data_IF_390800246272
#
_entry.id   IF_390800246272
#
_cell.length_a   1.000
_cell.length_b   1.000
_cell.length_c   1.000
_cell.angle_alpha   90.00
_cell.angle_beta   90.00
_cell.angle_gamma   90.00
#
_symmetry.space_group_name_H-M   'P 1'
#
loop_
_entity.id
_entity.type
_entity.pdbx_description
1 polymer ?
#
# COMPACT_ATOMS: atom_id res chain seq x y z
N UNK A 1 89.67 76.49 25.83
CA UNK A 1 88.36 76.60 26.56
C UNK A 1 87.66 75.43 26.52
N UNK A 2 87.61 74.56 27.14
CA UNK A 2 86.83 73.59 27.56
C UNK A 2 85.56 72.86 27.32
N UNK A 3 85.01 72.49 26.32
CA UNK A 3 83.42 71.95 26.41
C UNK A 3 82.91 70.66 26.60
N UNK A 4 82.43 70.71 27.42
CA UNK A 4 81.44 69.61 28.27
C UNK A 4 80.45 69.01 27.83
N UNK A 5 80.85 67.80 27.31
CA UNK A 5 80.02 67.16 26.75
C UNK A 5 79.07 66.37 27.87
N UNK A 6 77.72 66.61 27.58
CA UNK A 6 76.31 66.05 28.12
C UNK A 6 76.05 64.76 28.09
N UNK A 7 76.45 63.79 28.50
CA UNK A 7 76.00 62.55 28.25
C UNK A 7 74.63 61.78 28.86
N UNK A 8 73.60 62.00 28.19
CA UNK A 8 72.71 61.16 28.24
C UNK A 8 72.47 59.45 28.34
N UNK A 9 72.59 59.20 29.40
CA UNK A 9 71.91 57.55 29.62
C UNK A 9 70.90 57.25 29.90
N UNK A 10 69.95 56.95 28.96
CA UNK A 10 68.66 56.48 29.17
C UNK A 10 68.47 55.32 29.50
N UNK A 11 68.35 54.29 30.29
CA UNK A 11 68.57 52.92 30.61
C UNK A 11 67.85 52.04 29.47
N UNK A 12 68.86 51.41 28.14
CA UNK A 12 68.10 49.94 27.68
C UNK A 12 67.45 49.15 28.74
N UNK A 13 66.26 49.46 28.01
CA UNK A 13 65.31 48.60 28.86
C UNK A 13 65.44 47.36 27.82
N UNK A 14 65.76 46.14 28.63
CA UNK A 14 66.16 45.09 27.64
C UNK A 14 64.85 44.62 26.94
N UNK A 15 64.85 44.54 25.83
CA UNK A 15 63.59 44.04 25.21
C UNK A 15 63.68 41.96 24.91
N UNK A 16 65.17 41.63 25.35
CA UNK A 16 64.94 40.31 25.66
C UNK A 16 64.28 39.90 26.35
N UNK A 17 64.06 40.54 28.09
CA UNK A 17 63.35 40.12 28.61
C UNK A 17 61.64 40.58 28.91
N UNK A 18 61.06 41.03 27.96
CA UNK A 18 59.73 41.30 27.31
C UNK A 18 59.39 40.82 26.46
N UNK A 19 60.18 40.06 25.53
CA UNK A 19 59.95 38.87 24.67
C UNK A 19 60.34 37.42 25.09
N UNK A 20 60.96 37.22 25.81
CA UNK A 20 60.61 36.39 26.88
C UNK A 20 59.34 36.02 27.73
N UNK A 21 58.70 37.14 28.31
CA UNK A 21 58.11 37.24 29.07
C UNK A 21 56.49 36.44 28.03
N UNK A 22 56.26 37.32 26.58
CA UNK A 22 55.74 37.55 26.00
C UNK A 22 55.38 35.90 25.23
N UNK A 23 56.80 35.35 25.27
CA UNK A 23 57.26 34.27 24.29
C UNK A 23 56.61 32.78 25.06
N UNK A 24 57.18 33.02 26.81
CA UNK A 24 56.52 32.23 28.18
C UNK A 24 55.06 31.95 28.01
N UNK A 25 54.17 33.22 27.78
CA UNK A 25 53.09 33.40 28.01
C UNK A 25 52.31 32.54 26.95
N UNK A 26 52.54 32.61 25.24
CA UNK A 26 52.51 31.94 24.33
C UNK A 26 53.00 30.55 24.26
N UNK A 27 53.70 30.09 24.68
CA UNK A 27 54.55 28.64 25.62
C UNK A 27 53.24 28.01 26.14
N UNK A 28 52.92 28.64 27.42
CA UNK A 28 52.23 28.51 27.79
C UNK A 28 50.77 28.03 27.89
N UNK A 29 50.00 29.28 26.90
CA UNK A 29 48.97 29.03 26.31
C UNK A 29 48.81 27.82 25.02
N UNK A 30 49.95 27.22 24.42
CA UNK A 30 49.75 26.55 23.50
C UNK A 30 49.84 24.92 24.14
N UNK A 31 51.05 25.42 25.21
CA UNK A 31 50.93 23.76 26.09
C UNK A 31 49.44 23.64 26.79
N UNK A 32 49.10 24.83 27.34
CA UNK A 32 47.77 24.33 28.12
C UNK A 32 46.57 23.96 26.78
N UNK A 33 46.34 24.21 25.65
CA UNK A 33 45.82 24.04 24.78
C UNK A 33 45.98 22.49 23.85
N UNK A 34 47.39 22.14 23.95
CA UNK A 34 47.91 20.75 23.88
C UNK A 34 47.37 20.25 24.33
N UNK A 35 47.75 20.08 26.07
CA UNK A 35 47.46 19.31 26.96
C UNK A 35 45.86 19.12 27.54
N UNK A 36 44.64 20.19 26.49
CA UNK A 36 43.10 19.86 27.07
C UNK A 36 43.01 18.95 25.85
N UNK A 37 43.59 19.12 24.64
CA UNK A 37 43.19 18.60 23.52
C UNK A 37 44.31 16.93 23.77
N UNK A 38 45.04 16.76 24.25
CA UNK A 38 45.34 15.56 24.25
C UNK A 38 44.88 14.92 25.59
N UNK A 39 44.22 15.04 26.96
CA UNK A 39 43.53 14.82 27.69
C UNK A 39 41.81 14.38 27.38
N UNK A 40 41.41 15.55 26.05
CA UNK A 40 40.16 14.97 25.45
C UNK A 40 40.63 13.84 24.39
N UNK A 41 41.90 13.58 23.77
CA UNK A 41 41.87 12.36 23.20
C UNK A 41 42.08 11.29 23.72
N UNK A 42 42.19 11.37 25.46
CA UNK A 42 42.89 10.21 26.03
C UNK A 42 41.28 9.79 26.38
N UNK A 43 40.44 10.89 26.67
CA UNK A 43 39.25 10.76 26.97
C UNK A 43 38.18 9.60 26.48
N UNK A 44 38.84 10.25 24.90
CA UNK A 44 37.74 9.54 23.75
C UNK A 44 38.37 7.85 23.41
N UNK A 45 39.72 8.05 24.03
CA UNK A 45 40.05 6.60 23.89
C UNK A 45 40.71 5.55 25.21
N UNK A 46 40.79 6.07 26.28
CA UNK A 46 40.66 5.21 27.32
C UNK A 46 39.72 4.97 28.26
N UNK A 47 38.63 5.73 28.28
CA UNK A 47 37.64 5.59 29.14
C UNK A 47 36.47 4.42 28.36
N UNK A 48 36.43 3.32 29.00
CA UNK A 48 35.29 2.44 28.55
C UNK A 48 34.24 2.72 28.38
N UNK A 49 33.35 3.68 29.38
CA UNK A 49 32.33 4.35 29.59
C UNK A 49 32.08 5.17 28.24
N UNK A 50 33.44 5.91 28.20
CA UNK A 50 32.78 7.17 26.65
C UNK A 50 32.99 6.52 25.65
N UNK A 51 33.69 5.12 25.43
CA UNK A 51 34.47 4.81 24.42
C UNK A 51 32.74 3.85 24.13
N UNK A 52 32.19 3.54 24.72
CA UNK A 52 31.06 2.64 24.43
C UNK A 52 29.88 3.24 24.09
N UNK A 53 29.72 4.65 24.49
CA UNK A 53 28.64 5.76 24.39
C UNK A 53 29.09 6.05 22.23
N UNK A 54 30.24 6.75 22.36
CA UNK A 54 30.89 6.75 20.91
C UNK A 54 30.19 5.61 20.06
N UNK A 55 31.31 4.50 20.36
CA UNK A 55 30.93 3.16 19.66
C UNK A 55 29.37 2.64 19.48
N UNK A 56 28.28 2.65 20.39
CA UNK A 56 26.97 2.57 20.35
C UNK A 56 26.54 3.67 18.98
N UNK A 57 26.65 4.99 19.51
CA UNK A 57 26.20 6.00 18.05
C UNK A 57 26.84 5.98 16.61
N UNK A 58 28.52 5.16 16.55
CA UNK A 58 28.95 5.02 15.53
C UNK A 58 28.14 4.17 15.05
N UNK A 59 27.88 2.91 15.61
CA UNK A 59 26.82 2.19 15.35
C UNK A 59 25.76 1.94 14.93
N UNK A 60 24.74 2.80 15.47
CA UNK A 60 23.69 3.48 15.14
C UNK A 60 23.44 4.02 14.30
N UNK A 61 25.09 4.85 13.86
CA UNK A 61 24.17 5.65 12.27
C UNK A 61 25.10 4.83 11.25
N UNK A 62 26.10 3.69 11.74
CA UNK A 62 26.68 2.63 10.52
C UNK A 62 25.10 1.56 9.72
N UNK A 63 24.67 0.80 11.20
CA UNK A 63 23.61 0.20 10.62
C UNK A 63 22.31 0.87 10.53
N UNK A 64 21.22 0.25 9.52
CA UNK A 64 20.03 1.03 9.69
C UNK A 64 19.24 -0.68 9.08
N UNK A 65 17.62 -0.56 10.11
CA UNK A 65 17.16 -2.07 9.88
C UNK A 65 16.27 -1.56 9.05
N UNK A 66 16.03 -2.34 8.11
CA UNK A 66 15.37 -2.32 7.10
C UNK A 66 13.89 -3.78 7.15
N UNK A 67 13.16 -3.54 7.38
CA UNK A 67 11.65 -4.15 7.57
C UNK A 67 11.24 -4.60 5.54
N UNK A 68 11.16 -6.49 6.07
CA UNK A 68 11.48 -7.07 5.06
C UNK A 68 10.01 -6.99 5.04
N UNK A 69 9.04 -6.93 3.94
CA UNK A 69 7.22 -7.44 4.03
C UNK A 69 7.30 -8.60 3.67
N UNK A 70 6.29 -9.27 4.61
CA UNK A 70 5.54 -10.97 4.19
C UNK A 70 4.90 -10.81 2.79
N UNK A 71 5.10 -11.94 2.53
CA UNK A 71 4.26 -12.18 1.41
C UNK A 71 2.75 -12.57 2.33
N UNK A 72 2.14 -12.01 1.20
CA UNK A 72 0.15 -11.89 1.62
C UNK A 72 -0.04 -13.42 1.75
N UNK A 73 -0.85 -13.74 2.28
CA UNK A 73 -1.62 -15.02 2.78
C UNK A 73 -2.20 -15.03 0.91
N UNK A 74 -2.65 -16.63 0.66
CA UNK A 74 -3.22 -17.10 -0.52
C UNK A 74 -4.89 -17.00 -0.60
N UNK A 75 -5.31 -16.68 -1.44
CA UNK A 75 -6.80 -16.51 -1.03
C UNK A 75 -7.45 -17.58 -2.45
N UNK A 76 -7.99 -18.39 -2.17
CA UNK A 76 -8.63 -20.04 -2.97
C UNK A 76 -10.14 -19.78 -2.77
N UNK A 77 -10.68 -20.60 -3.78
CA UNK A 77 -11.61 -20.88 -4.08
C UNK A 77 -12.10 -22.24 -2.98
N UNK A 78 -12.93 -22.42 -3.02
CA UNK A 78 -13.52 -23.98 -2.77
C UNK A 78 -13.06 -25.35 -2.87
N UNK A 79 -11.97 -25.07 -4.33
CA UNK A 79 -11.47 -26.44 -4.80
C UNK A 79 -10.19 -26.22 -4.87
N UNK A 80 -9.61 -25.37 -3.99
CA UNK A 80 -7.89 -24.62 -4.25
C UNK A 80 -7.70 -24.11 -5.39
N UNK A 81 -8.52 -23.62 -6.18
CA UNK A 81 -7.97 -22.82 -7.30
C UNK A 81 -7.61 -21.65 -6.64
N UNK A 82 -6.45 -20.54 -6.75
CA UNK A 82 -5.62 -19.55 -6.44
C UNK A 82 -6.48 -18.34 -7.17
N UNK A 83 -7.27 -17.66 -6.40
CA UNK A 83 -7.98 -16.31 -6.85
C UNK A 83 -7.32 -14.88 -6.72
N UNK A 84 -6.26 -15.27 -5.53
CA UNK A 84 -5.55 -14.13 -5.35
C UNK A 84 -3.73 -14.63 -4.59
N UNK A 85 -3.19 -14.39 -5.07
CA UNK A 85 -1.74 -14.87 -4.43
C UNK A 85 -0.75 -13.06 -4.65
N UNK A 86 0.27 -13.33 -3.46
CA UNK A 86 1.91 -12.83 -4.10
C UNK A 86 2.43 -12.92 -5.68
N UNK A 87 2.85 -12.53 -6.33
CA UNK A 87 3.51 -13.01 -7.57
C UNK A 87 4.84 -11.92 -7.73
N UNK A 88 5.58 -12.53 -8.33
CA UNK A 88 6.74 -11.51 -8.68
C UNK A 88 6.23 -10.29 -9.77
N UNK A 89 6.89 -8.74 -9.47
CA UNK A 89 6.75 -8.02 -10.44
C UNK A 89 7.88 -7.46 -11.02
N UNK A 90 8.15 -7.81 -12.09
CA UNK A 90 9.28 -7.51 -12.69
C UNK A 90 9.45 -5.87 -13.13
N UNK A 91 10.63 -4.98 -12.33
CA UNK A 91 10.46 -3.54 -12.59
C UNK A 91 11.70 -2.84 -12.80
N UNK A 92 11.86 -1.49 -13.86
CA UNK A 92 13.43 -0.98 -13.78
C UNK A 92 13.13 0.17 -13.26
N UNK A 93 14.47 0.62 -12.71
CA UNK A 93 14.55 1.71 -11.77
C UNK A 93 16.49 1.93 -12.18
N UNK A 94 16.17 3.40 -12.08
CA UNK A 94 17.04 3.87 -11.78
C UNK A 94 17.89 4.62 -10.83
N UNK A 95 19.47 4.67 -10.35
CA UNK A 95 20.15 5.26 -9.65
C UNK A 95 20.46 7.18 -9.83
N UNK A 96 20.00 8.10 -10.11
CA UNK A 96 20.26 9.33 -10.62
C UNK A 96 22.18 9.27 -10.41
N UNK A 97 22.49 9.19 -9.33
CA UNK A 97 24.02 9.50 -9.12
C UNK A 97 24.78 8.73 -10.20
N UNK A 98 24.78 7.51 -10.29
CA UNK A 98 24.91 6.33 -11.13
C UNK A 98 25.04 6.92 -12.43
N UNK A 99 24.23 8.09 -12.76
CA UNK A 99 23.87 8.45 -14.42
C UNK A 99 24.63 9.41 -14.17
N UNK A 100 25.43 9.92 -15.25
CA UNK A 100 25.76 11.03 -16.37
C UNK A 100 25.19 12.36 -17.03
N UNK A 101 24.16 11.20 -17.51
CA UNK A 101 23.01 11.56 -18.67
C UNK A 101 21.75 11.28 -18.46
N UNK A 102 20.90 11.44 -17.64
CA UNK A 102 19.75 10.60 -17.38
C UNK A 102 18.89 10.78 -18.39
N UNK A 103 18.65 11.83 -19.23
CA UNK A 103 17.92 11.59 -20.43
C UNK A 103 18.49 10.76 -22.11
N UNK A 104 19.46 10.06 -21.73
CA UNK A 104 19.95 9.46 -22.46
C UNK A 104 20.00 7.87 -22.06
N UNK A 105 20.17 7.64 -21.00
CA UNK A 105 20.11 6.17 -20.46
C UNK A 105 18.79 6.42 -20.36
N UNK A 106 17.31 7.46 -19.93
CA UNK A 106 15.83 6.82 -19.81
C UNK A 106 15.61 6.64 -21.34
N UNK A 107 16.04 7.47 -22.63
CA UNK A 107 15.72 7.58 -23.76
C UNK A 107 16.11 6.10 -24.46
N UNK A 108 17.45 5.24 -24.05
CA UNK A 108 17.99 3.70 -24.33
C UNK A 108 16.75 2.58 -23.73
N UNK A 109 16.03 3.64 -22.42
CA UNK A 109 15.13 2.11 -21.84
C UNK A 109 14.05 2.22 -22.56
N UNK A 110 13.46 3.46 -22.89
CA UNK A 110 12.09 3.72 -23.54
C UNK A 110 12.33 3.08 -25.08
N UNK A 111 13.49 3.21 -25.78
CA UNK A 111 13.62 2.28 -27.15
C UNK A 111 14.03 1.00 -26.88
N UNK A 112 14.25 0.09 -26.11
CA UNK A 112 14.45 -1.43 -25.37
C UNK A 112 13.11 -1.67 -25.15
N UNK A 113 12.39 -1.15 -24.39
CA UNK A 113 10.68 -1.35 -24.08
C UNK A 113 9.68 -0.86 -25.20
N UNK A 114 10.22 -0.17 -26.33
CA UNK A 114 9.05 0.10 -26.98
C UNK A 114 8.04 1.30 -27.03
N UNK A 115 8.58 2.14 -25.78
CA UNK A 115 7.83 3.27 -25.50
C UNK A 115 8.15 4.41 -26.17
N UNK A 116 7.19 5.44 -26.05
CA UNK A 116 7.11 7.22 -26.75
C UNK A 116 8.35 7.78 -26.18
N UNK A 117 8.76 8.68 -26.46
CA UNK A 117 9.36 9.67 -26.22
C UNK A 117 8.27 10.97 -24.62
N UNK A 118 6.72 10.40 -25.19
CA UNK A 118 6.60 11.54 -23.99
C UNK A 118 6.45 10.70 -22.55
N UNK A 119 6.23 9.14 -22.72
CA UNK A 119 6.74 8.27 -21.52
C UNK A 119 8.00 8.61 -20.68
N UNK A 120 9.21 8.78 -21.72
CA UNK A 120 10.66 9.13 -20.76
C UNK A 120 10.60 9.96 -20.53
N UNK A 121 9.97 11.50 -21.02
CA UNK A 121 9.79 12.66 -20.35
C UNK A 121 9.05 12.68 -19.04
N UNK A 122 7.69 11.76 -19.31
CA UNK A 122 7.16 11.92 -17.50
C UNK A 122 8.16 11.13 -16.62
N UNK A 123 9.00 9.95 -16.82
CA UNK A 123 10.03 9.22 -16.06
C UNK A 123 10.84 10.16 -15.69
N UNK A 124 11.64 10.85 -16.51
CA UNK A 124 12.54 11.89 -16.29
C UNK A 124 12.13 12.67 -15.04
N UNK A 125 10.74 13.62 -15.10
CA UNK A 125 10.25 14.31 -14.44
C UNK A 125 10.06 13.70 -13.64
N UNK A 126 9.46 12.45 -13.16
CA UNK A 126 9.43 11.54 -11.71
C UNK A 126 10.30 11.39 -11.08
N UNK A 127 11.70 10.85 -11.90
CA UNK A 127 12.83 10.55 -11.50
C UNK A 127 13.83 11.42 -10.56
N UNK A 128 13.35 12.77 -11.26
CA UNK A 128 13.95 14.30 -10.85
C UNK A 128 13.36 14.47 -9.84
N UNK A 129 12.39 14.26 -9.14
CA UNK A 129 11.74 14.61 -8.08
C UNK A 129 12.33 13.76 -6.44
N UNK A 130 12.42 12.89 -7.33
CA UNK A 130 13.30 11.28 -6.05
C UNK A 130 14.53 11.87 -5.31
N UNK A 131 14.64 10.38 -4.85
CA UNK A 131 16.22 10.43 -3.70
C UNK A 131 17.40 10.17 -5.06
N UNK A 132 18.39 10.61 -5.32
CA UNK A 132 19.24 10.62 -5.97
C UNK A 132 20.28 8.99 -6.07
N UNK A 133 19.98 9.02 -4.46
CA UNK A 133 21.04 7.67 -4.14
C UNK A 133 20.41 6.53 -4.18
N UNK A 134 18.63 6.54 -3.77
CA UNK A 134 18.11 5.02 -3.79
C UNK A 134 17.71 5.20 -5.27
N UNK A 135 17.43 3.91 -5.90
CA UNK A 135 16.37 3.31 -7.06
C UNK A 135 15.10 4.13 -7.47
N UNK A 136 15.33 4.82 -8.06
CA UNK A 136 13.79 5.23 -8.61
C UNK A 136 13.36 4.53 -9.66
N UNK A 137 12.27 4.41 -9.35
CA UNK A 137 10.99 3.43 -10.31
C UNK A 137 10.86 3.79 -11.53
N UNK A 138 11.47 3.66 -12.75
CA UNK A 138 11.31 4.16 -14.36
C UNK A 138 9.89 3.18 -14.42
N UNK A 139 9.65 1.89 -14.75
CA UNK A 139 8.42 1.03 -14.65
C UNK A 139 8.52 0.12 -14.39
N UNK A 140 6.92 -0.03 -13.87
CA UNK A 140 6.96 -1.36 -13.07
C UNK A 140 5.91 -2.15 -13.99
N UNK A 141 5.62 -3.43 -13.17
CA UNK A 141 5.01 -4.45 -14.50
C UNK A 141 5.37 -4.99 -15.56
N UNK A 142 6.81 -5.01 -15.48
CA UNK A 142 7.70 -5.67 -16.61
C UNK A 142 6.63 -7.12 -17.37
N UNK A 143 7.01 -7.37 -18.29
CA UNK A 143 6.59 -9.07 -18.49
C UNK A 143 8.02 -9.28 -18.45
N UNK A 144 8.39 -10.95 -18.75
CA UNK A 144 9.60 -11.74 -18.52
C UNK A 144 10.41 -11.20 -19.56
N UNK A 145 10.03 -10.79 -20.45
CA UNK A 145 10.49 -10.37 -21.67
C UNK A 145 10.99 -9.33 -21.80
N UNK A 146 9.97 -8.07 -21.59
CA UNK A 146 10.60 -6.98 -20.98
C UNK A 146 11.99 -6.80 -20.34
N UNK A 147 11.78 -7.90 -18.93
CA UNK A 147 12.82 -7.86 -17.69
C UNK A 147 14.15 -8.16 -18.68
N UNK A 148 13.98 -9.33 -19.33
CA UNK A 148 15.30 -9.57 -20.19
C UNK A 148 15.71 -8.94 -20.79
N UNK A 149 14.91 -8.40 -21.53
CA UNK A 149 15.65 -7.31 -22.51
C UNK A 149 16.85 -6.28 -22.15
N UNK A 150 16.01 -5.93 -20.77
CA UNK A 150 17.09 -4.89 -19.93
C UNK A 150 18.29 -5.49 -19.40
N UNK A 151 17.72 -6.56 -19.06
CA UNK A 151 18.84 -7.18 -18.43
C UNK A 151 20.12 -7.74 -18.95
N UNK A 152 20.01 -7.93 -20.08
CA UNK A 152 20.47 -8.26 -21.03
C UNK A 152 21.76 -7.19 -21.26
N UNK A 153 21.29 -6.23 -21.08
CA UNK A 153 22.05 -4.91 -21.68
C UNK A 153 22.29 -3.89 -20.47
N UNK A 154 22.32 -4.42 -19.01
CA UNK A 154 22.34 -3.72 -18.22
C UNK A 154 23.59 -2.96 -18.09
N UNK A 155 24.75 -3.91 -18.80
CA UNK A 155 26.49 -3.05 -18.75
C UNK A 155 26.05 -2.34 -20.02
N UNK A 156 25.33 -1.68 -20.56
CA UNK A 156 25.15 -0.45 -21.36
C UNK A 156 24.40 0.39 -21.01
N UNK A 157 23.62 0.46 -19.82
CA UNK A 157 22.91 0.95 -18.81
C UNK A 157 23.28 1.41 -17.78
N UNK A 158 24.18 2.57 -17.77
CA UNK A 158 24.55 3.06 -16.23
C UNK A 158 23.74 3.40 -15.26
N UNK A 159 23.66 3.41 -14.21
CA UNK A 159 22.96 3.70 -13.33
C UNK A 159 21.40 3.01 -13.73
N UNK A 160 21.15 2.20 -14.40
CA UNK A 160 19.73 1.06 -14.05
C UNK A 160 20.00 -0.27 -13.64
N UNK A 161 19.20 -0.47 -12.94
CA UNK A 161 18.08 -1.67 -11.86
C UNK A 161 18.01 -2.22 -12.16
N UNK A 162 17.84 -3.41 -12.93
CA UNK A 162 16.39 -4.38 -13.30
C UNK A 162 16.16 -5.26 -11.66
N UNK A 163 15.19 -5.03 -11.25
CA UNK A 163 15.01 -5.72 -10.06
C UNK A 163 13.42 -6.40 -9.93
N UNK A 164 13.04 -7.21 -9.24
CA UNK A 164 12.20 -7.90 -8.81
C UNK A 164 11.23 -7.30 -7.32
N UNK A 165 9.99 -6.73 -7.63
CA UNK A 165 8.93 -7.11 -6.37
C UNK A 165 8.30 -7.92 -6.23
N UNK A 166 7.27 -8.44 -5.09
CA UNK A 166 6.62 -9.14 -4.68
C UNK A 166 5.66 -8.33 -4.53
N UNK A 167 4.09 -8.56 -5.22
CA UNK A 167 2.97 -8.06 -5.64
C UNK A 167 1.77 -8.66 -5.40
N UNK A 168 0.77 -8.31 -5.18
CA UNK A 168 -0.06 -8.76 -5.00
C UNK A 168 -0.86 -8.68 -6.62
N UNK A 169 -1.05 -10.25 -6.57
CA UNK A 169 -1.92 -10.51 -8.50
C UNK A 169 -3.21 -11.37 -8.07
N UNK A 170 -4.08 -10.98 -8.73
CA UNK A 170 -5.19 -11.19 -9.05
C UNK A 170 -5.65 -12.12 -10.49
N UNK A 171 -5.53 -13.10 -10.44
CA UNK A 171 -5.08 -13.50 -11.77
C UNK A 171 -6.88 -13.91 -12.77
N UNK A 172 -7.85 -13.48 -11.94
CA UNK A 172 -9.43 -13.63 -12.56
C UNK A 172 -9.62 -12.31 -12.61
N UNK A 173 -8.92 -11.02 -12.41
CA UNK A 173 -9.06 -9.64 -12.93
C UNK A 173 -10.68 -9.36 -12.73
N UNK A 174 -11.77 -8.57 -13.34
CA UNK A 174 -12.97 -8.08 -12.93
C UNK A 174 -13.59 -8.82 -11.95
N UNK A 175 -13.69 -10.70 -12.16
CA UNK A 175 -14.86 -11.72 -11.87
C UNK A 175 -15.04 -11.55 -10.42
N UNK A 176 -13.26 -11.20 -9.64
CA UNK A 176 -12.98 -11.08 -8.23
C UNK A 176 -12.98 -9.58 -7.55
N UNK A 177 -12.80 -8.81 -8.69
CA UNK A 177 -12.52 -7.53 -8.18
C UNK A 177 -13.46 -6.78 -6.77
N UNK A 178 -15.11 -7.75 -6.39
CA UNK A 178 -15.55 -6.99 -5.29
C UNK A 178 -15.47 -8.07 -4.10
N UNK A 179 -15.84 -9.55 -4.41
CA UNK A 179 -16.00 -9.80 -2.99
C UNK A 179 -14.32 -10.50 -2.21
N UNK A 180 -13.59 -10.16 -3.07
CA UNK A 180 -11.78 -10.17 -2.52
C UNK A 180 -11.26 -8.61 -2.37
N UNK A 181 -11.78 -7.78 -3.05
CA UNK A 181 -11.11 -6.58 -3.46
C UNK A 181 -10.40 -6.03 -3.85
N UNK A 182 -8.84 -5.58 -2.99
CA UNK A 182 -7.78 -5.15 -3.68
C UNK A 182 -6.92 -4.42 -2.24
N UNK A 183 -5.79 -4.51 -2.66
CA UNK A 183 -4.80 -4.43 -2.05
C UNK A 183 -3.92 -3.01 -2.32
N UNK A 184 -3.51 -1.93 -1.46
CA UNK A 184 -2.83 -0.51 -2.26
C UNK A 184 -1.80 -0.58 -1.55
N UNK A 185 -1.11 0.65 -1.47
CA UNK A 185 0.14 1.29 -0.44
C UNK A 185 -0.59 2.25 0.30
N UNK A 186 -0.33 2.21 1.70
CA UNK A 186 -0.81 2.59 3.06
C UNK A 186 -0.76 4.33 2.33
N UNK A 187 -2.19 4.84 2.47
CA UNK A 187 -2.27 6.51 3.13
C UNK A 187 -2.28 6.92 4.20
N UNK A 188 -1.22 8.63 4.09
CA UNK A 188 -1.17 8.74 5.12
C UNK A 188 -2.93 8.82 6.54
N UNK A 189 -3.81 8.64 6.11
CA UNK A 189 -4.89 7.90 7.28
C UNK A 189 -4.66 6.91 7.66
N UNK A 190 -3.94 5.88 6.97
CA UNK A 190 -3.98 4.33 7.80
C UNK A 190 -2.94 4.62 8.78
N UNK A 191 -1.56 5.54 8.48
CA UNK A 191 -0.80 5.93 9.63
C UNK A 191 -1.45 6.51 10.69
N UNK A 192 -1.93 7.52 10.16
CA UNK A 192 -2.46 8.21 11.53
C UNK A 192 -3.68 7.65 12.40
N UNK A 193 -4.59 6.47 11.61
CA UNK A 193 -4.81 5.57 12.67
C UNK A 193 -4.43 4.68 13.13
N UNK A 194 -3.36 3.60 12.14
CA UNK A 194 -2.13 3.23 13.31
C UNK A 194 -1.44 4.24 15.13
N UNK A 195 -1.33 5.21 14.62
CA UNK A 195 -0.80 5.96 15.65
C UNK A 195 -1.54 6.46 16.61
N UNK A 196 -2.74 6.23 16.58
CA UNK A 196 -4.52 6.40 17.25
C UNK A 196 -4.32 5.39 18.75
N UNK A 197 -4.00 4.26 18.18
CA UNK A 197 -3.55 2.86 18.77
C UNK A 197 -2.14 2.77 19.76
N UNK A 198 -1.58 3.78 20.21
CA UNK A 198 -0.50 3.97 20.72
C UNK A 198 0.65 3.27 20.92
N UNK A 199 1.40 2.98 21.55
CA UNK A 199 3.06 2.20 21.33
C UNK A 199 2.82 0.75 20.64
N UNK A 200 1.76 0.09 20.66
CA UNK A 200 1.39 -1.03 19.43
C UNK A 200 1.45 -0.11 18.13
N UNK A 201 0.31 1.18 18.13
CA UNK A 201 0.35 1.54 17.13
C UNK A 201 1.10 2.54 16.18
N UNK A 202 2.63 2.87 17.03
CA UNK A 202 3.99 3.64 16.59
C UNK A 202 4.53 2.47 15.73
N UNK A 203 4.35 0.96 16.19
CA UNK A 203 5.54 0.02 14.99
C UNK A 203 4.36 0.22 14.13
N UNK A 204 3.31 -0.48 14.29
CA UNK A 204 2.31 -0.35 12.79
C UNK A 204 2.33 0.86 11.97
N UNK A 205 2.56 1.86 12.49
CA UNK A 205 2.80 3.10 11.72
C UNK A 205 4.06 3.16 10.86
N UNK A 206 5.35 2.56 11.69
CA UNK A 206 6.92 2.56 11.26
C UNK A 206 6.81 1.31 9.92
N UNK A 207 5.83 0.23 10.23
CA UNK A 207 5.63 -0.89 9.02
C UNK A 207 4.83 0.09 8.23
N UNK A 208 4.10 0.32 8.11
CA UNK A 208 3.11 1.10 6.89
C UNK A 208 3.79 2.19 6.11
N UNK A 209 4.91 2.68 6.83
CA UNK A 209 5.11 3.70 5.87
C UNK A 209 6.77 3.03 4.97
N UNK A 210 7.07 1.67 5.10
CA UNK A 210 7.48 1.08 4.61
C UNK A 210 6.86 1.06 2.96
N UNK A 211 7.86 1.40 1.61
CA UNK A 211 7.35 1.40 0.13
C UNK A 211 6.82 -0.45 0.00
N UNK A 212 7.11 -1.04 -0.02
CA UNK A 212 6.89 -2.43 -0.15
C UNK A 212 5.44 -2.63 0.35
N UNK A 213 5.04 -2.31 1.44
CA UNK A 213 4.11 -2.59 2.10
C UNK A 213 2.59 -2.43 1.49
N UNK A 214 1.80 -3.07 1.32
CA UNK A 214 0.53 -3.74 0.45
C UNK A 214 -0.73 -3.45 1.87
N UNK A 215 -1.78 -2.60 2.36
CA UNK A 215 -2.72 -2.45 2.97
C UNK A 215 -4.00 -3.06 2.24
N UNK A 216 -5.26 -4.22 3.01
CA UNK A 216 -6.18 -4.70 2.08
C UNK A 216 -7.16 -2.95 2.09
N UNK A 217 -7.96 -2.31 1.25
CA UNK A 217 -8.75 -1.25 0.90
C UNK A 217 -10.31 -2.00 0.50
N UNK A 218 -10.54 -2.89 0.34
CA UNK A 218 -11.98 -3.38 0.18
C UNK A 218 -11.75 -4.92 0.11
N UNK A 219 -13.40 -5.59 0.23
CA UNK A 219 -13.57 -6.87 0.07
C UNK A 219 -13.44 -7.10 1.55
N UNK A 220 -12.28 -8.93 0.97
CA UNK A 220 -12.06 -9.59 1.54
C UNK A 220 -10.77 -9.59 2.23
N UNK A 221 -10.14 -8.61 1.23
CA UNK A 221 -8.66 -8.34 1.63
C UNK A 221 -8.69 -7.38 2.82
N UNK A 222 -9.60 -5.64 2.74
CA UNK A 222 -9.63 -5.22 3.89
C UNK A 222 -10.39 -6.01 4.79
N UNK A 223 -11.06 -7.05 5.11
CA UNK A 223 -11.92 -7.65 6.14
C UNK A 223 -11.16 -7.87 7.06
N UNK A 224 -10.25 -9.06 6.07
CA UNK A 224 -9.05 -10.40 6.77
C UNK A 224 -7.55 -10.14 6.54
N UNK A 225 -7.88 -8.81 6.94
CA UNK A 225 -6.44 -7.92 6.58
C UNK A 225 -5.27 -8.64 7.56
N UNK A 226 -5.58 -8.41 9.10
CA UNK A 226 -5.52 -9.13 10.10
C UNK A 226 -4.65 -10.68 9.97
N UNK A 227 -5.15 -11.31 9.02
CA UNK A 227 -4.91 -13.17 8.93
C UNK A 227 -3.51 -13.01 7.78
N UNK A 228 -4.47 -12.27 6.47
CA UNK A 228 -3.88 -12.09 5.12
C UNK A 228 -2.45 -11.51 5.62
N UNK A 229 -1.91 -10.18 6.28
CA UNK A 229 -0.55 -9.71 6.12
C UNK A 229 0.64 -10.24 6.65
N UNK A 230 0.63 -11.37 7.11
CA UNK A 230 1.62 -12.31 7.75
C UNK A 230 2.21 -11.46 9.18
N UNK A 231 3.68 -11.51 9.15
CA UNK A 231 4.25 -11.22 10.07
C UNK A 231 5.50 -10.37 9.30
N UNK A 232 5.91 -9.14 9.59
CA UNK A 232 6.87 -8.72 8.94
C UNK A 232 8.45 -9.46 9.60
N UNK A 233 9.25 -9.56 8.45
CA UNK A 233 10.76 -9.92 8.70
C UNK A 233 11.52 -8.46 9.24
N UNK A 234 12.75 -8.36 9.75
CA UNK A 234 13.91 -7.11 9.59
C UNK A 234 14.89 -8.26 8.96
N UNK A 235 15.70 -7.02 8.40
CA UNK A 235 17.40 -7.22 8.35
C UNK A 235 18.54 -6.20 8.47
N UNK A 236 19.56 -6.17 8.75
CA UNK A 236 20.33 -5.07 9.73
C UNK A 236 20.95 -5.00 8.59
N UNK A 237 21.19 -3.94 8.10
CA UNK A 237 21.90 -3.50 6.88
C UNK A 237 22.64 -2.53 7.29
N UNK A 238 24.67 -2.19 6.92
CA UNK A 238 25.68 -1.46 7.04
C UNK A 238 25.27 -0.51 6.07
N UNK A 239 24.83 0.75 6.16
CA UNK A 239 24.71 2.19 5.58
C UNK A 239 25.87 3.44 5.63
N UNK A 240 26.15 3.70 4.79
CA UNK A 240 27.21 4.84 4.81
C UNK A 240 26.72 5.95 5.09
N UNK A 241 27.38 7.10 5.04
CA UNK A 241 26.84 8.52 5.90
C UNK A 241 25.58 9.40 5.27
N UNK A 242 25.55 8.83 3.91
CA UNK A 242 24.29 8.80 2.78
C UNK A 242 23.24 8.13 3.03
N UNK A 243 23.19 6.81 4.04
CA UNK A 243 22.40 5.81 3.90
C UNK A 243 22.10 4.82 2.81
N UNK A 244 23.21 4.75 1.95
CA UNK A 244 23.23 4.23 1.15
C UNK A 244 23.38 2.61 1.87
N UNK A 245 22.87 1.50 1.16
CA UNK A 245 23.59 -0.04 1.70
C UNK A 245 24.79 -0.17 1.22
N UNK A 246 26.01 -0.95 2.12
CA UNK A 246 26.71 -1.03 1.78
C UNK A 246 27.39 -2.75 1.51
N UNK A 247 26.57 -3.26 2.77
CA UNK A 247 26.73 -4.52 2.91
C UNK A 247 25.25 -5.16 3.94
N UNK A 248 25.16 -6.40 4.55
CA UNK A 248 24.24 -6.58 5.75
C UNK A 248 24.63 -7.62 6.48
N UNK A 249 23.92 -7.51 7.95
CA UNK A 249 24.58 -8.21 9.04
C UNK A 249 23.78 -9.60 8.58
N UNK A 250 24.21 -10.58 8.73
CA UNK A 250 23.57 -11.65 8.44
C UNK A 250 23.04 -12.28 9.83
N UNK A 251 23.71 -12.31 11.08
CA UNK A 251 23.29 -13.04 11.95
C UNK A 251 21.97 -12.23 12.90
N UNK A 252 21.79 -11.07 12.10
CA UNK A 252 20.44 -9.90 12.76
C UNK A 252 19.76 -10.10 11.57
N UNK A 253 19.70 -10.91 10.23
CA UNK A 253 18.21 -11.13 10.25
C UNK A 253 17.05 -12.36 10.32
N UNK A 254 15.89 -11.72 10.34
CA UNK A 254 14.68 -12.40 10.69
C UNK A 254 13.82 -12.68 9.25
N UNK A 255 13.37 -13.77 9.03
CA UNK A 255 12.63 -13.90 7.64
C UNK A 255 11.53 -13.78 7.86
N UNK A 256 10.40 -13.06 6.84
CA UNK A 256 8.59 -12.46 6.96
C UNK A 256 8.18 -13.85 7.49
N UNK A 257 7.06 -14.00 7.88
CA UNK A 257 6.31 -15.04 8.35
C UNK A 257 5.39 -14.67 7.22
N UNK A 258 4.67 -15.49 5.81
CA UNK A 258 3.53 -15.42 5.39
C UNK A 258 2.65 -15.24 6.35
N UNK A 259 1.46 -14.37 5.83
CA UNK A 259 -0.16 -14.24 6.41
C UNK A 259 -0.61 -15.97 5.85
N UNK A 260 -1.90 -16.17 7.02
CA UNK A 260 -2.58 -16.96 6.66
C UNK A 260 -3.34 -17.34 4.90
N UNK A 261 -3.67 -18.37 5.32
CA UNK A 261 -4.35 -18.89 3.34
C UNK A 261 -5.57 -18.77 3.69
N UNK A 262 -6.79 -17.97 2.87
CA UNK A 262 -7.90 -18.37 2.81
C UNK A 262 -8.43 -18.87 2.24
N UNK A 263 -9.44 -20.22 2.58
CA UNK A 263 -10.71 -21.34 1.46
C UNK A 263 -11.83 -20.42 1.64
N UNK A 264 -12.45 -20.38 0.37
CA UNK A 264 -13.70 -19.44 0.50
C UNK A 264 -14.44 -20.39 -0.12
N UNK A 265 -15.86 -20.22 0.38
CA UNK A 265 -17.14 -21.46 0.03
C UNK A 265 -17.13 -20.97 -1.28
N UNK A 266 -17.32 -19.61 -2.36
CA UNK A 266 -17.04 -19.45 -3.72
C UNK A 266 -16.61 -20.49 -4.41
N UNK A 267 -17.10 -20.92 -5.65
CA UNK A 267 -17.18 -21.72 -7.00
C UNK A 267 -16.62 -20.90 -7.82
N UNK A 268 -15.42 -20.72 -8.05
CA UNK A 268 -14.99 -20.47 -9.25
C UNK A 268 -15.49 -20.52 -10.76
N UNK A 269 -16.17 -21.56 -11.29
CA UNK A 269 -16.60 -22.30 -12.12
C UNK A 269 -18.38 -21.59 -12.52
N UNK A 270 -19.00 -21.61 -11.55
CA UNK A 270 -19.66 -20.23 -11.25
C UNK A 270 -19.93 -19.19 -11.20
N UNK A 271 -18.87 -18.55 -10.12
CA UNK A 271 -18.58 -17.24 -10.51
C UNK A 271 -18.49 -16.78 -11.72
N UNK A 272 -17.29 -17.06 -12.38
CA UNK A 272 -17.13 -16.81 -13.44
C UNK A 272 -18.32 -17.18 -14.85
N UNK A 273 -18.90 -17.86 -14.72
CA UNK A 273 -20.35 -18.32 -15.42
C UNK A 273 -21.10 -17.01 -15.14
N UNK A 274 -21.77 -16.87 -13.71
CA UNK A 274 -22.09 -15.52 -13.46
C UNK A 274 -22.12 -14.95 -14.43
N UNK A 275 -20.74 -13.95 -13.71
CA UNK A 275 -19.95 -12.95 -14.09
C UNK A 275 -20.40 -12.72 -16.26
N UNK A 276 -19.92 -13.94 -16.77
CA UNK A 276 -20.19 -13.62 -17.83
C UNK A 276 -21.59 -13.79 -18.51
N UNK A 277 -22.39 -13.92 -17.88
CA UNK A 277 -23.96 -14.09 -18.26
C UNK A 277 -24.37 -12.51 -18.40
N UNK A 278 -24.19 -11.76 -17.24
CA UNK A 278 -24.55 -10.71 -17.26
C UNK A 278 -23.85 -9.74 -18.62
N UNK A 279 -23.03 -10.09 -19.56
CA UNK A 279 -22.78 -9.55 -20.42
C UNK A 279 -22.41 -7.92 -20.46
N UNK A 280 -23.29 -7.17 -21.11
CA UNK A 280 -23.54 -5.26 -20.62
C UNK A 280 -24.17 -5.04 -19.77
N UNK A 281 -25.10 -6.19 -19.36
CA UNK A 281 -26.17 -5.44 -17.96
C UNK A 281 -25.54 -5.43 -16.61
N UNK A 282 -25.92 -4.52 -15.84
CA UNK A 282 -25.78 -4.42 -14.40
C UNK A 282 -26.79 -5.03 -13.38
N UNK A 283 -25.97 -5.34 -12.56
CA UNK A 283 -26.82 -6.10 -11.92
C UNK A 283 -25.87 -7.41 -10.89
N UNK A 284 -26.86 -7.69 -10.01
CA UNK A 284 -25.90 -8.67 -8.98
C UNK A 284 -26.64 -10.32 -9.04
N UNK A 285 -26.01 -11.32 -8.98
CA UNK A 285 -26.54 -12.49 -8.52
C UNK A 285 -25.80 -13.02 -7.44
N UNK A 286 -26.62 -13.83 -6.76
CA UNK A 286 -25.92 -14.55 -5.07
C UNK A 286 -26.49 -15.75 -5.20
N UNK A 287 -25.71 -16.64 -5.63
CA UNK A 287 -26.20 -18.38 -5.06
C UNK A 287 -25.45 -18.91 -3.74
N UNK A 288 -26.72 -18.88 -3.20
CA UNK A 288 -26.27 -19.94 -1.76
C UNK A 288 -26.74 -21.64 -2.05
N UNK A 289 -25.74 -22.20 -1.15
CA UNK A 289 -26.27 -23.39 -0.86
C UNK A 289 -27.06 -23.68 0.46
N UNK A 290 -28.00 -23.84 0.09
CA UNK A 290 -29.60 -24.25 0.92
C UNK A 290 -29.18 -24.65 2.23
N UNK A 291 -28.33 -26.13 2.47
CA UNK A 291 -28.34 -26.18 3.64
C UNK A 291 -27.42 -26.18 4.46
N UNK A 292 -26.17 -26.01 3.76
CA UNK A 292 -24.68 -25.03 4.66
C UNK A 292 -25.09 -23.86 4.76
N UNK A 293 -25.80 -22.91 3.99
CA UNK A 293 -25.29 -21.36 4.13
C UNK A 293 -24.75 -21.04 3.42
N UNK A 294 -23.81 -21.57 2.17
CA UNK A 294 -22.92 -21.63 1.81
C UNK A 294 -22.71 -20.36 0.54
N UNK A 295 -21.83 -19.47 0.46
CA UNK A 295 -22.13 -18.10 -0.85
C UNK A 295 -21.57 -19.61 -1.76
N UNK A 296 -21.69 -19.92 -3.01
CA UNK A 296 -20.86 -20.19 -4.03
C UNK A 296 -21.12 -19.45 -5.15
N UNK A 297 -21.61 -18.54 -5.33
CA UNK A 297 -21.53 -17.22 -5.71
C UNK A 297 -21.71 -15.89 -5.14
N UNK A 298 -21.25 -14.67 -5.69
CA UNK A 298 -21.27 -13.25 -5.26
C UNK A 298 -20.64 -12.42 -6.44
N UNK A 299 -21.60 -12.50 -7.16
CA UNK A 299 -21.05 -11.40 -8.76
C UNK A 299 -22.21 -10.10 -8.83
N UNK A 300 -21.26 -9.09 -9.09
CA UNK A 300 -21.83 -7.96 -8.99
C UNK A 300 -21.30 -7.12 -10.36
N UNK A 301 -22.24 -6.64 -11.41
CA UNK A 301 -21.60 -6.59 -12.65
C UNK A 301 -22.09 -5.34 -13.33
N UNK A 302 -21.27 -4.49 -13.62
CA UNK A 302 -20.45 -4.86 -13.97
C UNK A 302 -18.85 -4.84 -12.89
N UNK A 303 -17.86 -5.66 -13.16
CA UNK A 303 -16.97 -5.85 -12.08
C UNK A 303 -15.95 -4.84 -12.40
N UNK A 304 -14.99 -4.72 -11.59
CA UNK A 304 -12.96 -3.82 -11.58
C UNK A 304 -12.11 -4.73 -11.53
N UNK A 305 -11.18 -4.73 -12.19
CA UNK A 305 -10.16 -5.27 -12.15
C UNK A 305 -9.08 -4.69 -11.18
N UNK A 306 -9.48 -5.72 -9.47
CA UNK A 306 -7.98 -5.23 -8.75
C UNK A 306 -6.90 -5.14 -8.73
N UNK A 307 -6.04 -5.23 -10.03
CA UNK A 307 -4.28 -5.31 -10.34
C UNK A 307 -4.53 -3.75 -10.33
N UNK A 308 -5.24 -2.80 -11.07
CA UNK A 308 -5.50 -2.05 -11.36
C UNK A 308 -4.71 -0.98 -10.50
N UNK A 309 -5.12 -1.27 -8.63
CA UNK A 309 -5.39 -0.44 -7.77
C UNK A 309 -3.71 -0.79 -6.98
N UNK A 310 -3.28 -1.86 -7.05
CA UNK A 310 -1.89 -2.46 -6.39
C UNK A 310 -1.14 -1.56 -6.51
N UNK A 311 -0.55 -1.00 -7.46
CA UNK A 311 0.48 0.52 -7.44
C UNK A 311 -0.07 1.46 -7.48
N UNK A 312 -1.21 1.53 -7.13
CA UNK A 312 -1.82 2.87 -7.90
C UNK A 312 -3.01 3.13 -9.14
N UNK A 313 -3.79 3.55 -8.88
CA UNK A 313 -4.63 3.21 -10.27
C UNK A 313 -4.73 4.76 -10.64
N UNK A 314 -4.44 4.76 -11.87
CA UNK A 314 -4.20 5.66 -12.97
C UNK A 314 -5.67 6.92 -12.99
N UNK A 315 -5.30 8.26 -13.21
CA UNK A 315 -6.79 9.19 -13.33
C UNK A 315 -7.46 8.93 -14.07
N UNK A 316 -6.92 8.34 -15.18
CA UNK A 316 -7.77 7.86 -16.62
C UNK A 316 -8.93 7.01 -16.04
N UNK A 317 -7.92 5.47 -15.74
CA UNK A 317 -8.58 4.52 -15.08
C UNK A 317 -9.83 4.62 -14.33
N UNK A 318 -9.73 5.65 -13.14
CA UNK A 318 -10.15 5.54 -12.21
C UNK A 318 -11.12 6.62 -12.22
N UNK A 319 -11.19 7.73 -13.21
CA UNK A 319 -12.14 8.45 -13.88
C UNK A 319 -13.26 7.63 -14.87
N UNK A 320 -12.84 6.81 -15.87
CA UNK A 320 -13.32 5.57 -16.68
C UNK A 320 -14.21 4.93 -15.73
N UNK A 321 -13.67 4.55 -14.33
CA UNK A 321 -15.21 3.44 -13.49
C UNK A 321 -15.67 4.48 -13.23
N UNK A 322 -15.61 5.61 -12.65
CA UNK A 322 -16.29 7.00 -11.76
C UNK A 322 -17.16 7.03 -12.48
N UNK A 323 -17.34 7.70 -14.02
CA UNK A 323 -18.33 7.73 -14.86
C UNK A 323 -18.72 7.11 -15.73
N UNK A 324 -18.76 5.48 -15.33
CA UNK A 324 -19.36 4.93 -15.91
C UNK A 324 -20.73 4.74 -15.72
N UNK A 325 -22.20 4.79 -16.01
CA UNK A 325 -23.29 4.68 -15.67
C UNK A 325 -23.54 3.54 -14.87
N UNK A 326 -23.21 2.14 -15.27
CA UNK A 326 -23.10 0.60 -14.62
C UNK A 326 -22.85 0.92 -13.80
N UNK A 327 -21.74 2.13 -12.80
CA UNK A 327 -21.15 1.41 -11.72
C UNK A 327 -20.01 0.68 -11.07
N UNK A 328 -19.05 0.37 -12.13
CA UNK A 328 -18.05 -0.82 -11.90
C UNK A 328 -17.82 -0.87 -10.50
N UNK A 329 -17.55 0.45 -9.26
CA UNK A 329 -16.83 -0.35 -8.01
C UNK A 329 -17.91 0.19 -7.20
N UNK A 330 -19.50 0.07 -7.38
CA UNK A 330 -20.13 -0.09 -6.59
C UNK A 330 -20.66 -1.57 -6.29
N UNK A 331 -20.26 -2.48 -4.65
CA UNK A 331 -20.97 -3.76 -4.83
C UNK A 331 -22.25 -3.80 -4.68
N UNK A 332 -22.58 -4.12 -5.65
CA UNK A 332 -24.27 -3.90 -5.87
C UNK A 332 -25.04 -5.48 -4.69
N UNK A 333 -24.35 -6.60 -4.88
CA UNK A 333 -24.71 -7.51 -3.70
C UNK A 333 -24.70 -7.17 -2.35
N UNK A 334 -23.69 -5.96 -1.55
CA UNK A 334 -23.42 -5.80 -0.49
C UNK A 334 -24.50 -4.79 0.08
N UNK A 335 -23.85 -3.48 -1.05
CA UNK A 335 -24.36 -2.02 -0.95
C UNK A 335 -25.84 -1.94 -1.80
N UNK A 336 -25.82 -2.39 -2.54
CA UNK A 336 -27.28 -2.03 -3.17
C UNK A 336 -28.21 -2.58 -2.85
N UNK A 337 -29.34 -1.41 -3.10
CA UNK A 337 -30.25 -0.89 -1.98
C UNK A 337 -31.50 -1.16 -3.36
N UNK A 338 -32.04 -2.30 -3.56
CA UNK A 338 -33.01 -2.02 -4.69
C UNK A 338 -34.57 -2.60 -3.84
N UNK A 339 -35.66 -2.02 -4.47
CA UNK A 339 -37.18 -2.32 -3.96
C UNK A 339 -37.14 -3.96 -4.30
N UNK A 340 -37.16 -4.57 -3.31
CA UNK A 340 -37.63 -6.04 -3.31
C UNK A 340 -38.94 -6.66 -4.48
N UNK A 341 -40.04 -5.70 -4.38
CA UNK A 341 -41.03 -6.41 -5.75
C UNK A 341 -41.92 -7.52 -4.82
N UNK A 342 -42.47 -8.08 -5.67
CA UNK A 342 -43.33 -9.20 -5.73
C UNK A 342 -42.57 -10.26 -4.59
N UNK A 343 -40.86 -10.68 -4.57
CA UNK A 343 -40.17 -10.94 -3.70
C UNK A 343 -40.59 -10.86 -2.44
N UNK A 344 -40.89 -9.88 -1.63
CA UNK A 344 -41.13 -9.90 -0.04
C UNK A 344 -42.60 -10.00 0.36
N UNK A 345 -43.58 -10.55 -0.75
CA UNK A 345 -44.40 -10.90 -0.15
C UNK A 345 -44.60 -12.39 0.39
N UNK A 346 -43.89 -12.72 0.06
CA UNK A 346 -43.64 -14.06 1.27
C UNK A 346 -43.55 -14.21 2.47
N UNK A 347 -42.50 -13.38 2.73
CA UNK A 347 -41.74 -12.52 4.35
C UNK A 347 -43.36 -12.09 5.26
N UNK A 348 -43.83 -11.23 4.11
CA UNK A 348 -45.56 -10.04 4.71
C UNK A 348 -46.51 -11.70 4.91
N UNK A 349 -46.22 -12.86 3.92
CA UNK A 349 -47.11 -14.09 4.31
C UNK A 349 -46.78 -14.75 5.43
N UNK A 350 -45.71 -14.76 5.81
CA UNK A 350 -45.38 -15.43 7.12
C UNK A 350 -45.58 -14.88 8.07
N UNK A 351 -45.55 -13.43 8.13
CA UNK A 351 -45.82 -12.60 9.45
C UNK A 351 -47.36 -12.54 9.39
N UNK A 352 -48.07 -12.53 8.32
CA UNK A 352 -49.50 -12.24 8.71
C UNK A 352 -50.16 -13.88 9.20
N UNK A 353 -49.53 -15.41 8.52
CA UNK A 353 -49.65 -16.22 9.75
C UNK A 353 -49.29 -16.12 10.83
N UNK A 354 -48.01 -15.69 10.81
CA UNK A 354 -47.62 -15.23 12.55
C UNK A 354 -48.67 -14.52 13.46
N UNK A 355 -48.91 -13.84 12.87
CA UNK A 355 -50.05 -12.48 13.43
C UNK A 355 -51.32 -13.29 13.87
N UNK A 356 -51.86 -14.63 13.59
CA UNK A 356 -52.97 -15.34 13.38
C UNK A 356 -54.04 -15.03 12.05
N UNK A 357 -53.22 -14.80 10.75
CA UNK A 357 -54.56 -14.98 9.82
C UNK A 357 -54.37 -16.36 9.59
N UNK A 358 -55.72 -16.59 9.29
CA UNK A 358 -56.32 -18.16 9.12
C UNK A 358 -56.07 -18.26 7.42
N UNK A 359 -55.84 -19.58 7.52
CA UNK A 359 -55.41 -20.31 5.54
C UNK A 359 -56.72 -19.97 4.80
N UNK A 360 -58.10 -20.25 5.99
CA UNK A 360 -59.31 -19.52 4.55
C UNK A 360 -59.30 -17.74 4.61
N UNK A 361 -58.88 -17.26 5.34
CA UNK A 361 -58.97 -15.82 4.57
C UNK A 361 -59.05 -15.51 4.02
N UNK A 362 -59.57 -14.73 3.38
CA UNK A 362 -59.37 -14.28 1.69
C UNK A 362 -60.00 -12.73 2.37
N UNK A 363 -59.63 -11.65 0.97
CA UNK A 363 -60.07 -10.15 0.79
C UNK A 363 -60.26 -10.14 -0.77
N UNK A 364 -60.94 -8.91 -1.09
CA UNK A 364 -61.38 -8.96 -2.25
C UNK A 364 -60.27 -8.26 -3.16
N UNK A 365 -59.89 -8.21 -4.27
CA UNK A 365 -59.45 -7.71 -4.92
C UNK A 365 -59.90 -7.08 -6.24
N UNK A 366 -60.05 -5.60 -6.21
CA UNK A 366 -60.88 -5.01 -7.00
C UNK A 366 -59.95 -4.32 -7.90
N UNK A 367 -58.56 -4.23 -8.18
CA UNK A 367 -57.39 -3.87 -8.67
C UNK A 367 -56.73 -2.45 -8.21
N UNK A 368 -57.53 -2.49 -6.75
CA UNK A 368 -57.16 -1.50 -5.82
C UNK A 368 -57.22 -1.47 -4.32
N UNK A 369 -56.49 -0.99 -3.70
CA UNK A 369 -57.04 -0.85 -1.91
C UNK A 369 -56.55 0.67 -1.20
N UNK A 370 -57.69 1.38 -0.70
CA UNK A 370 -57.55 2.64 -0.19
C UNK A 370 -56.76 2.17 1.20
N UNK A 371 -56.12 2.56 1.89
CA UNK A 371 -55.60 3.01 3.17
C UNK A 371 -54.77 3.82 3.20
N UNK A 372 -54.79 4.95 4.46
CA UNK A 372 -53.84 5.33 4.90
C UNK A 372 -54.15 6.77 4.00
N UNK A 373 -55.26 6.90 3.45
CA UNK A 373 -55.59 7.75 2.43
C UNK A 373 -54.96 7.98 1.25
N UNK A 374 -54.18 6.85 1.01
CA UNK A 374 -53.82 6.57 -0.51
C UNK A 374 -54.06 5.00 -1.25
N UNK A 375 -54.25 5.34 -2.39
CA UNK A 375 -54.78 4.07 -2.95
C UNK A 375 -53.43 2.93 -3.54
N UNK A 376 -53.57 1.85 -3.40
CA UNK A 376 -52.19 0.69 -3.28
C UNK A 376 -53.26 0.35 -4.46
N UNK A 377 -52.42 0.51 -5.97
CA UNK A 377 -53.02 -0.19 -6.97
C UNK A 377 -52.47 -2.03 -7.47
N UNK A 378 -53.36 -2.76 -7.70
CA UNK A 378 -52.98 -3.63 -8.12
C UNK A 378 -52.39 -4.06 -9.47
N UNK A 379 -51.44 -4.43 -10.33
CA UNK A 379 -50.85 -4.74 -11.31
C UNK A 379 -51.71 -5.09 -12.33
N UNK A 380 -52.85 -5.82 -11.90
CA UNK A 380 -54.31 -6.39 -12.84
C UNK A 380 -55.41 -4.99 -12.36
N UNK A 381 -54.96 -4.91 -13.46
CA UNK A 381 -56.66 -3.36 -12.96
C UNK A 381 -57.72 -3.63 -12.74
N UNK A 382 -58.50 -4.75 -13.26
CA UNK A 382 -59.82 -5.54 -13.13
C UNK A 382 -59.40 -6.16 -11.51
N UNK A 383 -58.28 -6.42 -10.81
CA UNK A 383 -58.22 -7.13 -10.11
C UNK A 383 -58.58 -8.60 -10.06
N UNK A 384 -58.34 -9.11 -8.83
CA UNK A 384 -58.02 -10.80 -8.95
C UNK A 384 -59.73 -11.01 -8.68
N UNK A 385 -60.38 -10.55 -8.15
CA UNK A 385 -61.60 -11.13 -7.40
C UNK A 385 -61.40 -11.25 -5.79
N UNK A 386 -62.38 -12.69 -5.42
CA UNK A 386 -61.85 -12.94 -4.45
C UNK A 386 -60.26 -13.77 -3.67
N UNK A 387 -59.23 -13.79 -3.19
CA UNK A 387 -57.84 -14.30 -2.72
C UNK A 387 -57.37 -14.36 -1.55
N UNK A 388 -57.12 -15.81 -1.22
CA UNK A 388 -56.46 -15.87 0.05
C UNK A 388 -55.46 -15.91 -0.17
N UNK A 389 -54.41 -15.98 1.06
CA UNK A 389 -53.01 -15.67 0.76
C UNK A 389 -52.45 -16.64 0.17
N UNK A 390 -52.62 -17.76 -0.24
CA UNK A 390 -52.03 -18.81 -1.23
C UNK A 390 -52.41 -17.79 -3.10
N UNK A 391 -53.66 -17.45 -3.09
CA UNK A 391 -53.59 -17.04 -4.56
C UNK A 391 -52.66 -15.69 -4.54
N UNK A 392 -53.41 -14.99 -3.39
CA UNK A 392 -52.35 -13.61 -3.60
C UNK A 392 -51.08 -13.61 -3.92
N UNK A 393 -50.42 -14.62 -3.04
CA UNK A 393 -48.82 -15.14 -3.34
C UNK A 393 -48.66 -15.42 -4.99
N UNK A 394 -49.69 -16.52 -5.24
CA UNK A 394 -49.58 -17.15 -6.66
C UNK A 394 -50.03 -15.91 -7.49
N UNK A 395 -50.32 -15.69 -7.89
CA UNK A 395 -50.78 -14.50 -8.55
C UNK A 395 -50.26 -12.99 -8.57
N UNK A 396 -49.53 -12.71 -7.45
CA UNK A 396 -48.44 -11.54 -7.01
C UNK A 396 -49.61 -10.69 -6.48
N UNK A 397 -50.88 -10.35 -6.15
CA UNK A 397 -51.56 -9.28 -5.92
C UNK A 397 -51.17 -8.33 -4.93
N UNK A 398 -51.40 -7.17 -5.41
CA UNK A 398 -50.85 -6.04 -4.62
C UNK A 398 -51.70 -5.64 -3.38
N UNK A 399 -53.03 -6.33 -3.28
CA UNK A 399 -54.22 -6.01 -2.35
C UNK A 399 -53.48 -6.76 -1.44
#
# INVERSE_FOLDING_TARGET
>A
MKGKKVGSTLPKRDANVIFNRRAALLSFLGAGVMGAILFRMGQLQATNLISQEYTNAADENRFDTRIIAPPRGIIYDRFGIVLAQTSKDYQVAVVQNDVDNLEEVVGRVAQILGLDGEWARRAIIKVRGGSRYEPQPLKEGLTWDEFNAINVRLPELPGIVATSADVRAYPYDVVYGHPIGYVQKPTQRDIDRALEAGEEGASRATYLRNPHVRVGKAGLEAAMETELHGTAGYRKVIVNARGVEQGEDESERREPIRGSGLVLTLDHDLQRTAMQNFGDQSGSAVVMDIYTGDLLVMASAPGFDPNLFVNGISQANFRAYNEDEKKPLYHKTVTGVYAPGSTFKMMVGIAAKQAGVEDNWAVGCSGGFAYGGRVFHCWRAGGHGRVNLHDAIKHSCDV
#
